data_IF_856854059466
#
_entry.id   IF_856854059466
#
_cell.length_a   1.000
_cell.length_b   1.000
_cell.length_c   1.000
_cell.angle_alpha   90.00
_cell.angle_beta   90.00
_cell.angle_gamma   90.00
#
_symmetry.space_group_name_H-M   'P 1'
#
loop_
_entity.id
_entity.type
_entity.pdbx_description
1 polymer ?
#
# COMPACT_ATOMS: atom_id res chain seq x y z
N UNK A 1 13.38 16.02 -0.39
CA UNK A 1 13.88 15.12 -0.32
C UNK A 1 13.28 14.07 -0.08
N UNK A 2 13.58 13.54 -0.48
CA UNK A 2 12.81 12.57 -0.73
C UNK A 2 13.47 11.94 0.15
N UNK A 3 13.23 11.29 0.06
CA UNK A 3 13.40 9.92 1.06
C UNK A 3 12.53 8.72 1.40
N UNK A 4 11.18 9.22 0.87
CA UNK A 4 9.93 8.63 1.46
C UNK A 4 10.75 7.12 0.80
N UNK A 5 9.76 6.18 2.24
CA UNK A 5 10.66 5.11 2.04
C UNK A 5 8.93 4.05 1.48
N UNK A 6 8.64 3.01 0.35
CA UNK A 6 8.25 2.38 -0.10
C UNK A 6 8.43 0.61 -0.13
N UNK A 7 7.87 -0.27 0.48
CA UNK A 7 8.32 -1.66 0.33
C UNK A 7 6.69 -1.94 -0.94
N UNK A 8 7.69 -2.59 -1.67
CA UNK A 8 6.60 -3.07 -2.55
C UNK A 8 6.82 -4.87 -2.44
N UNK A 9 5.60 -5.31 -2.26
CA UNK A 9 5.42 -6.92 -2.16
C UNK A 9 4.72 -7.31 -3.21
N UNK A 10 5.29 -7.94 -4.09
CA UNK A 10 4.74 -8.50 -5.37
C UNK A 10 5.44 -9.23 -6.41
N UNK A 11 5.10 -10.98 -6.54
CA UNK A 11 5.86 -11.89 -7.03
C UNK A 11 5.85 -11.68 -8.40
N UNK A 12 5.43 -11.19 -9.34
CA UNK A 12 5.63 -10.31 -11.23
C UNK A 12 6.31 -9.22 -11.04
N UNK A 13 7.77 -10.54 -11.35
CA UNK A 13 9.11 -9.22 -12.08
C UNK A 13 8.67 -8.00 -12.44
N UNK A 14 8.24 -8.51 -13.89
CA UNK A 14 7.90 -7.55 -14.96
C UNK A 14 6.61 -6.14 -14.17
N UNK A 15 5.63 -6.51 -13.79
CA UNK A 15 5.00 -5.67 -12.98
C UNK A 15 5.54 -4.60 -11.65
N UNK A 16 6.14 -5.40 -11.07
CA UNK A 16 7.50 -4.85 -9.99
C UNK A 16 8.37 -3.82 -10.67
N UNK A 17 8.96 -4.06 -11.57
CA UNK A 17 9.84 -3.79 -12.17
C UNK A 17 8.95 -1.95 -12.62
N UNK A 18 7.97 -2.15 -13.43
CA UNK A 18 7.54 -1.11 -14.31
C UNK A 18 7.14 -0.08 -12.72
N UNK A 19 6.72 -0.10 -11.61
CA UNK A 19 6.01 0.19 -10.60
C UNK A 19 7.38 0.99 -9.64
N UNK A 20 8.06 0.22 -9.55
CA UNK A 20 9.44 0.82 -9.14
C UNK A 20 10.06 1.96 -10.15
N UNK A 21 10.35 1.36 -11.22
CA UNK A 21 10.54 2.88 -12.41
C UNK A 21 9.26 3.58 -11.65
N UNK A 22 8.76 3.69 -11.58
CA UNK A 22 7.42 4.92 -11.83
C UNK A 22 7.72 5.51 -10.24
N UNK A 23 7.82 5.00 -9.47
CA UNK A 23 7.91 5.88 -8.04
C UNK A 23 9.37 6.28 -7.91
N UNK A 24 10.20 5.58 -8.63
CA UNK A 24 11.77 6.17 -8.30
C UNK A 24 12.03 7.16 -9.03
N UNK A 25 11.46 7.41 -10.27
CA UNK A 25 11.39 9.02 -11.28
C UNK A 25 10.52 10.05 -10.43
N UNK A 26 9.44 9.53 -8.95
CA UNK A 26 9.02 10.18 -8.25
C UNK A 26 9.63 10.72 -7.01
N UNK A 27 11.04 10.38 -6.62
CA UNK A 27 12.01 10.65 -6.12
C UNK A 27 11.67 9.46 -4.74
N UNK A 28 10.95 8.74 -4.86
CA UNK A 28 10.48 7.69 -3.90
C UNK A 28 11.88 6.87 -3.38
N UNK A 29 12.34 6.03 -2.52
CA UNK A 29 12.78 4.70 -2.16
C UNK A 29 12.38 3.38 -2.53
N UNK A 30 12.84 3.16 -3.00
CA UNK A 30 11.77 1.76 -3.22
C UNK A 30 12.59 0.24 -2.98
N UNK A 31 12.24 -0.26 -1.85
CA UNK A 31 12.90 -1.64 -1.75
C UNK A 31 11.47 -2.90 -2.02
N UNK A 32 11.87 -3.96 -2.88
CA UNK A 32 11.13 -4.95 -3.91
C UNK A 32 11.47 -6.46 -2.67
N UNK A 33 10.19 -7.06 -2.85
CA UNK A 33 9.92 -8.22 -2.22
C UNK A 33 9.29 -9.03 -3.08
N UNK A 34 9.43 -10.27 -3.20
CA UNK A 34 8.75 -10.90 -3.99
C UNK A 34 7.89 -11.82 -3.37
N UNK A 35 7.63 -11.88 -2.10
CA UNK A 35 7.10 -12.74 -1.55
C UNK A 35 6.74 -12.22 -0.10
N UNK A 36 5.77 -13.03 0.38
CA UNK A 36 5.06 -12.82 1.78
C UNK A 36 6.13 -12.61 2.63
N UNK A 37 6.83 -14.16 3.08
CA UNK A 37 8.58 -13.73 3.56
C UNK A 37 9.09 -13.25 3.69
N UNK A 38 9.69 -12.24 2.16
CA UNK A 38 10.62 -11.50 2.37
C UNK A 38 9.87 -10.21 2.44
N UNK A 39 8.74 -10.06 2.53
CA UNK A 39 8.00 -8.80 3.17
C UNK A 39 8.51 -8.64 4.15
N UNK A 40 7.98 -9.51 5.05
CA UNK A 40 7.85 -9.80 6.46
C UNK A 40 9.44 -9.06 7.09
N UNK A 41 10.44 -10.21 6.50
CA UNK A 41 11.61 -9.89 6.27
C UNK A 41 12.19 -8.40 6.51
N UNK A 42 11.90 -7.60 5.43
CA UNK A 42 12.43 -6.59 5.08
C UNK A 42 11.49 -5.10 6.30
N UNK A 43 10.41 -5.54 6.56
CA UNK A 43 9.38 -4.80 7.70
C UNK A 43 10.72 -5.05 9.09
N UNK A 44 11.23 -5.87 9.29
CA UNK A 44 12.43 -6.42 10.46
C UNK A 44 13.39 -5.38 10.04
N UNK A 45 13.75 -5.28 9.22
CA UNK A 45 15.16 -5.28 8.77
C UNK A 45 15.48 -3.26 8.43
N UNK A 46 14.18 -2.54 8.08
CA UNK A 46 14.12 -1.30 7.67
C UNK A 46 12.84 -0.75 8.00
N UNK A 47 12.75 0.60 8.07
CA UNK A 47 12.13 1.63 8.22
C UNK A 47 11.17 1.87 6.50
N UNK A 48 10.06 2.08 6.80
CA UNK A 48 9.08 2.25 5.87
C UNK A 48 8.10 3.02 5.54
N UNK A 49 8.06 4.24 4.55
CA UNK A 49 6.51 5.09 5.17
C UNK A 49 5.46 4.68 4.50
N UNK A 50 5.25 3.52 3.58
CA UNK A 50 4.35 3.14 2.67
C UNK A 50 4.33 1.52 2.27
N UNK A 51 3.18 0.48 2.67
CA UNK A 51 3.62 -0.35 1.81
C UNK A 51 2.52 -1.14 0.85
N UNK A 52 2.95 -1.55 -0.32
CA UNK A 52 1.98 -1.73 -1.35
C UNK A 52 2.31 -3.31 -1.46
N UNK A 53 1.25 -3.59 -1.44
CA UNK A 53 1.28 -5.46 -1.73
C UNK A 53 -0.14 -5.92 -2.49
N UNK A 54 0.18 -6.63 -3.57
CA UNK A 54 -0.16 -7.12 -4.62
C UNK A 54 -1.65 -8.37 -3.84
N UNK A 55 -2.48 -8.66 -3.94
CA UNK A 55 -3.23 -9.62 -3.25
C UNK A 55 -2.96 -10.56 -3.79
N UNK A 56 -3.03 -10.84 -4.92
CA UNK A 56 -2.61 -12.26 -5.91
C UNK A 56 -1.55 -12.52 -6.03
N UNK A 57 -1.00 -12.88 -4.56
CA UNK A 57 0.59 -13.76 -4.62
C UNK A 57 0.72 -14.83 -4.71
N UNK A 58 2.05 -16.06 -4.97
CA UNK A 58 1.94 -17.49 -4.68
C UNK A 58 0.72 -18.24 -5.59
N UNK A 59 0.34 -19.14 -4.72
CA UNK A 59 -1.18 -20.05 -4.97
C UNK A 59 -2.73 -19.33 -5.01
N UNK A 60 -2.62 -18.08 -4.12
CA UNK A 60 -3.94 -17.56 -3.99
C UNK A 60 -3.76 -16.18 -3.61
N UNK A 61 -4.39 -15.38 -2.46
CA UNK A 61 -4.37 -14.27 -1.83
C UNK A 61 -3.62 -14.68 -0.85
N UNK A 62 -2.25 -14.46 -0.71
CA UNK A 62 -1.45 -14.47 0.10
C UNK A 62 -1.64 -12.98 0.60
N UNK A 63 -1.61 -11.80 -0.36
CA UNK A 63 -1.10 -10.71 -0.21
C UNK A 63 -2.06 -9.97 1.30
N UNK A 64 -3.92 -10.99 0.54
CA UNK A 64 -4.79 -10.74 2.09
C UNK A 64 -4.20 -11.27 3.56
N UNK A 65 -3.71 -12.15 3.41
CA UNK A 65 -2.41 -13.11 4.82
C UNK A 65 -1.74 -11.35 5.61
N UNK A 66 -0.89 -10.76 4.25
CA UNK A 66 0.36 -10.28 4.31
C UNK A 66 -0.25 -8.63 5.04
N UNK A 67 -1.99 -8.11 4.46
CA UNK A 67 -2.24 -7.43 4.95
C UNK A 67 -2.99 -7.44 6.33
N UNK A 68 -3.70 -8.63 6.46
CA UNK A 68 -4.21 -9.12 7.85
C UNK A 68 -3.58 -9.33 9.23
N UNK A 69 -2.21 -9.59 8.42
CA UNK A 69 -1.01 -9.26 9.87
C UNK A 69 -0.35 -7.88 10.01
N UNK A 70 0.14 -7.43 8.94
CA UNK A 70 0.47 -6.13 9.18
C UNK A 70 -0.77 -5.32 10.15
N UNK A 71 -2.11 -5.25 10.04
CA UNK A 71 -2.58 -4.37 10.74
C UNK A 71 -2.93 -5.18 12.46
N UNK A 72 -2.85 -6.21 12.37
CA UNK A 72 -2.85 -6.60 13.80
C UNK A 72 -1.78 -6.42 14.58
N UNK A 73 -0.25 -6.16 13.82
CA UNK A 73 0.94 -5.87 14.29
C UNK A 73 1.57 -4.11 15.00
N UNK A 74 1.52 -4.49 16.62
CA UNK A 74 1.06 -3.01 17.60
C UNK A 74 2.27 -2.42 16.29
N UNK A 75 3.15 -2.58 15.74
CA UNK A 75 4.43 -1.43 15.31
C UNK A 75 3.89 -1.16 14.21
N UNK A 76 3.49 -2.54 13.36
CA UNK A 76 2.94 -1.73 11.68
C UNK A 76 1.78 -1.44 11.55
N UNK A 77 1.02 -1.24 12.72
CA UNK A 77 -0.67 -1.18 12.25
C UNK A 77 -0.53 -0.01 11.69
N UNK A 78 0.51 1.33 12.05
CA UNK A 78 -0.13 2.35 11.50
C UNK A 78 0.63 2.76 10.28
N UNK A 79 1.31 1.80 9.35
CA UNK A 79 2.07 1.70 8.48
C UNK A 79 1.14 1.77 7.18
N UNK A 80 0.65 2.95 6.47
CA UNK A 80 -0.52 3.06 5.70
C UNK A 80 0.20 1.93 4.14
N UNK A 81 -1.04 1.14 3.52
CA UNK A 81 -1.28 -0.24 3.40
C UNK A 81 -1.98 0.25 2.34
N UNK A 82 -1.45 0.09 0.62
CA UNK A 82 -2.12 0.08 -0.20
C UNK A 82 -1.70 -0.74 -0.84
N UNK A 83 -3.12 -1.56 -1.42
CA UNK A 83 -3.52 -3.22 -1.57
C UNK A 83 -3.51 -2.88 -3.77
N UNK A 84 -3.03 -3.49 -4.49
CA UNK A 84 -2.76 -3.48 -5.53
C UNK A 84 -3.73 -4.93 -6.12
N UNK A 85 -4.66 -4.92 -7.22
CA UNK A 85 -5.26 -6.44 -7.48
C UNK A 85 -5.65 -6.31 -8.65
N UNK A 86 -5.96 -7.33 -9.26
CA UNK A 86 -6.70 -7.65 -10.53
C UNK A 86 -7.58 -8.90 -9.89
N UNK A 87 -8.05 -8.85 -8.94
CA UNK A 87 -8.57 -10.34 -8.90
C UNK A 87 -9.96 -10.00 -8.41
N UNK A 88 -10.74 -8.90 -8.92
CA UNK A 88 -12.13 -8.36 -9.57
C UNK A 88 -12.55 -9.14 -10.17
N UNK A 89 -12.00 -9.39 -11.18
CA UNK A 89 -12.43 -10.60 -12.47
C UNK A 89 -12.69 -11.54 -11.94
N UNK A 90 -11.42 -12.56 -10.99
CA UNK A 90 -11.13 -13.54 -11.07
C UNK A 90 -11.72 -14.32 -9.77
N UNK A 91 -12.32 -13.17 -8.57
CA UNK A 91 -12.95 -13.94 -7.35
C UNK A 91 -14.02 -13.01 -7.07
N UNK A 92 -14.51 -12.00 -7.41
CA UNK A 92 -15.40 -11.32 -6.61
C UNK A 92 -15.34 -10.53 -5.38
N UNK A 93 -13.70 -10.53 -5.02
CA UNK A 93 -13.58 -9.96 -3.91
C UNK A 93 -14.07 -8.54 -3.52
N UNK A 94 -15.65 -8.15 -4.40
CA UNK A 94 -15.56 -6.94 -4.19
C UNK A 94 -16.10 -5.94 -2.77
N UNK A 95 -15.71 -6.37 -2.08
CA UNK A 95 -16.32 -6.08 -0.26
C UNK A 95 -14.79 -5.83 0.67
N UNK A 96 -13.41 -6.21 -0.06
CA UNK A 96 -12.25 -5.37 0.07
C UNK A 96 -12.63 -4.00 0.70
N UNK A 97 -12.15 -3.77 1.57
CA UNK A 97 -12.03 -2.25 2.25
C UNK A 97 -13.82 -2.00 2.65
N UNK A 98 -14.72 -2.62 2.35
CA UNK A 98 -15.86 -2.31 2.76
C UNK A 98 -16.46 -3.00 4.30
N UNK A 99 -16.45 -1.83 5.45
CA UNK A 99 -16.43 -2.51 7.13
C UNK A 99 -17.71 -2.78 6.88
N UNK A 100 -18.89 -3.00 6.10
CA UNK A 100 -20.20 -3.67 6.13
C UNK A 100 -19.56 -5.57 6.27
N UNK A 101 -18.41 -5.81 5.60
CA UNK A 101 -18.41 -6.95 5.39
C UNK A 101 -17.69 -8.07 6.13
N UNK A 102 -17.62 -8.65 6.43
CA UNK A 102 -17.06 -9.97 7.40
C UNK A 102 -15.78 -10.04 7.25
N UNK A 103 -15.91 -10.10 5.96
CA UNK A 103 -14.16 -10.35 5.16
C UNK A 103 -13.78 -9.18 5.59
N UNK A 104 -13.91 -7.91 5.89
CA UNK A 104 -13.37 -6.56 5.56
C UNK A 104 -11.75 -6.63 5.86
N UNK A 105 -10.96 -6.01 5.31
CA UNK A 105 -9.69 -5.74 5.36
C UNK A 105 -9.53 -4.10 5.46
N UNK A 106 -8.84 -3.62 6.57
CA UNK A 106 -8.69 -2.56 6.55
C UNK A 106 -7.84 -1.59 6.37
N UNK A 107 -7.46 -1.92 4.40
CA UNK A 107 -6.47 -1.34 3.95
C UNK A 107 -6.63 0.12 3.45
N UNK A 108 -6.03 1.35 3.71
CA UNK A 108 -5.52 2.58 3.63
C UNK A 108 -5.71 2.84 1.93
N UNK A 109 -5.73 2.16 1.27
CA UNK A 109 -5.61 2.52 0.03
C UNK A 109 -5.80 1.19 -1.12
N UNK A 110 -6.75 1.39 -2.18
CA UNK A 110 -6.97 0.16 -2.90
C UNK A 110 -7.31 0.54 -4.47
N UNK A 111 -6.16 -0.38 -5.37
CA UNK A 111 -5.99 0.06 -6.67
C UNK A 111 -6.21 -1.12 -7.45
N UNK A 112 -7.09 -1.37 -9.13
CA UNK A 112 -7.14 -2.32 -9.32
C UNK A 112 -6.24 -2.43 -11.07
N UNK A 113 -5.76 -3.44 -11.18
CA UNK A 113 -4.87 -3.49 -12.26
C UNK A 113 -5.38 -3.81 -13.51
N UNK A 114 -5.07 -3.03 -14.64
CA UNK A 114 -3.79 -2.44 -14.71
C UNK A 114 -4.20 -0.67 -14.08
N UNK A 115 -3.12 -0.37 -13.47
CA UNK A 115 -2.86 0.65 -13.15
C UNK A 115 -2.12 1.70 -13.87
N UNK A 116 -2.57 3.23 -13.80
CA UNK A 116 -2.38 4.50 -14.59
C UNK A 116 -1.30 4.76 -13.42
N UNK A 117 -0.27 5.17 -14.30
CA UNK A 117 0.55 5.79 -13.91
C UNK A 117 0.18 7.32 -12.76
N UNK A 118 -0.29 7.66 -13.46
CA UNK A 118 -0.77 8.99 -12.65
C UNK A 118 -1.83 8.64 -11.33
N UNK A 119 -2.31 7.72 -11.59
CA UNK A 119 -3.29 7.34 -10.55
C UNK A 119 -2.46 6.32 -9.43
N UNK A 120 -1.69 5.93 -9.99
CA UNK A 120 -0.63 5.13 -8.90
C UNK A 120 -0.42 6.30 -8.00
N UNK A 121 0.45 7.50 -8.01
CA UNK A 121 0.92 8.35 -7.98
C UNK A 121 0.50 9.17 -7.15
N UNK A 122 -1.10 9.47 -7.69
CA UNK A 122 -1.81 10.10 -6.98
C UNK A 122 -2.04 9.64 -5.31
N UNK A 123 -2.01 8.12 -5.60
CA UNK A 123 -2.59 7.46 -4.55
C UNK A 123 -1.47 7.15 -3.12
N UNK A 124 -0.61 6.93 -4.00
CA UNK A 124 1.00 7.27 -2.86
C UNK A 124 0.83 8.53 -2.16
N UNK A 125 1.00 9.36 -3.28
CA UNK A 125 0.96 10.70 -2.53
C UNK A 125 -0.18 10.94 -1.22
N UNK A 126 -1.31 10.58 -1.99
CA UNK A 126 -2.13 10.99 -1.25
C UNK A 126 -1.96 10.22 0.65
N UNK A 127 -1.42 8.83 0.65
CA UNK A 127 -1.00 8.04 1.42
C UNK A 127 -0.17 8.44 2.62
N UNK A 128 0.45 9.13 1.42
CA UNK A 128 2.28 9.30 2.37
C UNK A 128 2.09 10.79 2.86
N UNK A 129 1.13 11.28 2.54
CA UNK A 129 0.87 13.41 3.41
C UNK A 129 -0.33 13.19 3.98
N UNK A 130 -1.33 12.08 3.58
CA UNK A 130 -2.36 12.23 4.62
C UNK A 130 -2.35 12.96 6.08
N UNK A 131 -1.55 12.52 6.38
CA UNK A 131 -0.95 13.29 8.18
C UNK A 131 -0.75 14.87 7.92
N UNK A 132 0.24 15.44 7.07
CA UNK A 132 0.19 16.60 6.71
C UNK A 132 -0.68 17.53 6.63
N UNK A 133 -1.81 16.72 5.38
CA UNK A 133 -3.19 17.34 5.01
C UNK A 133 -3.88 17.28 6.19
N UNK A 134 -4.02 16.49 7.17
CA UNK A 134 -4.93 15.90 8.28
C UNK A 134 -4.31 17.68 9.15
N UNK A 135 -3.37 17.96 9.48
CA UNK A 135 -2.27 19.02 10.33
C UNK A 135 -2.93 20.51 9.49
N UNK A 136 -2.59 20.28 8.20
CA UNK A 136 -3.32 21.45 7.68
C UNK A 136 -4.60 21.48 7.58
N UNK A 137 -5.68 21.06 7.66
CA UNK A 137 -6.82 21.13 7.63
C UNK A 137 -7.30 21.47 8.97
N UNK A 138 -6.38 21.15 10.46
CA UNK A 138 -6.90 21.75 11.38
C UNK A 138 -6.33 22.75 11.93
N UNK A 139 -5.08 23.14 11.25
CA UNK A 139 -4.97 24.71 11.15
C UNK A 139 -5.80 25.90 10.63
N UNK A 140 -6.32 25.00 9.97
CA UNK A 140 -7.08 26.21 9.00
C UNK A 140 -8.49 26.54 10.05
N UNK A 141 -8.88 25.19 10.26
CA UNK A 141 -10.12 25.40 10.96
C UNK A 141 -9.96 26.11 12.57
N UNK A 142 -8.41 26.04 12.84
CA UNK A 142 -7.93 27.04 13.68
C UNK A 142 -8.29 28.54 14.01
N UNK A 143 -7.85 28.56 12.67
CA UNK A 143 -7.68 30.12 12.18
C UNK A 143 -8.87 30.87 11.62
N UNK A 144 -10.46 30.04 11.98
CA UNK A 144 -11.73 30.69 11.59
C UNK A 144 -12.01 30.92 13.19
N UNK A 145 -12.65 32.27 12.83
CA UNK A 145 -13.18 32.81 14.12
C UNK A 145 -14.93 32.70 14.34
#
# INVERSE_FOLDING_TARGET
MNGKRILLIDDDPDYVYAVKMILEKANYSVRVSYSPKEGYAALQDGEFDLVIVDVMMGRGAEGIIVARKLKKDRELKKLPLLMITGIREQTGFFFIGDPRHETFLPVDGFLEKPVNTEVLLNKVRELLHSDQTAELKQEKQGEEP
#
